data_IF_415316206983
#
_entry.id   IF_415316206983
#
_cell.length_a   1.000
_cell.length_b   1.000
_cell.length_c   1.000
_cell.angle_alpha   90.00
_cell.angle_beta   90.00
_cell.angle_gamma   90.00
#
_symmetry.space_group_name_H-M   'P 1'
#
loop_
_entity.id
_entity.type
_entity.pdbx_description
1 polymer ?
#
# COMPACT_ATOMS: atom_id res chain seq x y z
N UNK A 1 -15.49 -17.32 -7.47
CA UNK A 1 -14.23 -17.72 -6.28
C UNK A 1 -14.64 -16.47 -4.73
N UNK A 2 -14.90 -16.88 -4.03
CA UNK A 2 -14.81 -15.84 -2.90
C UNK A 2 -14.38 -15.10 -2.50
N UNK A 3 -14.25 -13.90 -2.22
CA UNK A 3 -13.03 -13.01 -2.18
C UNK A 3 -12.51 -13.10 -0.52
N UNK A 4 -11.52 -13.30 -0.51
CA UNK A 4 -10.73 -13.47 0.80
C UNK A 4 -9.21 -13.23 0.59
N UNK A 5 -8.49 -13.06 1.93
CA UNK A 5 -6.84 -12.34 1.80
C UNK A 5 -6.10 -13.35 2.49
N UNK A 6 -4.98 -13.95 2.29
CA UNK A 6 -4.07 -15.30 2.85
C UNK A 6 -3.24 -14.35 2.78
N UNK A 7 -2.08 -14.55 4.44
CA UNK A 7 -1.20 -13.62 4.59
C UNK A 7 -0.05 -14.37 5.24
N UNK A 8 0.89 -14.77 4.41
CA UNK A 8 2.41 -14.96 4.45
C UNK A 8 3.48 -13.97 4.97
N UNK A 9 3.90 -14.79 5.91
CA UNK A 9 4.68 -13.97 6.72
C UNK A 9 6.31 -14.59 7.10
N UNK A 10 7.47 -14.13 6.37
CA UNK A 10 9.05 -14.44 6.81
C UNK A 10 9.81 -13.81 7.31
N UNK A 11 9.92 -13.78 8.58
CA UNK A 11 10.75 -12.81 9.57
C UNK A 11 12.05 -12.92 9.36
N UNK A 12 12.58 -14.00 8.51
CA UNK A 12 14.48 -13.69 8.12
C UNK A 12 14.28 -13.10 7.04
N UNK A 13 13.35 -12.97 6.06
CA UNK A 13 13.44 -11.92 4.99
C UNK A 13 12.82 -10.76 5.41
N UNK A 14 12.40 -10.42 6.71
CA UNK A 14 11.81 -9.04 7.38
C UNK A 14 10.19 -8.84 5.95
N UNK A 15 9.40 -9.65 5.49
CA UNK A 15 8.98 -9.91 4.58
C UNK A 15 7.20 -10.64 4.79
N UNK A 16 6.17 -9.32 4.62
CA UNK A 16 4.84 -10.16 4.73
C UNK A 16 4.57 -10.16 3.14
N UNK A 17 3.65 -11.05 2.88
CA UNK A 17 2.54 -11.16 1.65
C UNK A 17 1.62 -10.80 1.89
N UNK A 18 0.52 -10.37 1.24
CA UNK A 18 -0.73 -10.45 1.72
C UNK A 18 -1.42 -10.95 -0.08
N UNK A 19 -2.08 -12.25 -0.02
CA UNK A 19 -2.22 -12.65 -1.23
C UNK A 19 -4.18 -12.70 -1.36
N UNK A 20 -4.44 -12.10 -2.23
CA UNK A 20 -5.87 -11.46 -2.41
C UNK A 20 -6.78 -12.44 -3.59
N UNK A 21 -7.56 -12.61 -3.34
CA UNK A 21 -8.45 -13.49 -4.37
C UNK A 21 -9.92 -13.52 -4.55
N UNK A 22 -10.37 -13.34 -6.20
CA UNK A 22 -11.64 -12.89 -5.81
C UNK A 22 -11.96 -11.74 -6.73
N UNK A 23 -13.14 -11.09 -6.28
CA UNK A 23 -13.45 -10.21 -6.70
C UNK A 23 -13.84 -9.29 -5.47
N UNK A 24 -12.74 -8.37 -5.20
CA UNK A 24 -12.15 -7.31 -3.91
C UNK A 24 -12.78 -5.87 -3.60
N UNK A 25 -13.78 -6.31 -2.89
CA UNK A 25 -14.07 -4.17 -2.35
C UNK A 25 -13.35 -3.95 -1.51
N UNK A 26 -13.54 -2.60 -1.33
CA UNK A 26 -13.06 -1.78 -0.57
C UNK A 26 -12.79 -2.30 1.16
N UNK A 27 -13.97 -2.91 1.62
CA UNK A 27 -13.84 -3.45 3.09
C UNK A 27 -12.92 -4.92 2.92
N UNK A 28 -12.72 -5.32 2.21
CA UNK A 28 -12.42 -6.42 1.84
C UNK A 28 -10.35 -6.53 1.44
N UNK A 29 -10.34 -5.49 0.86
CA UNK A 29 -8.83 -4.66 0.77
C UNK A 29 -8.58 -4.18 2.41
N UNK A 30 -9.20 -3.84 3.43
CA UNK A 30 -8.98 -2.78 4.77
C UNK A 30 -8.46 -4.40 5.31
N UNK A 31 -9.70 -4.91 5.42
CA UNK A 31 -10.03 -6.35 6.20
C UNK A 31 -8.48 -7.18 6.42
N UNK A 32 -7.77 -7.15 4.53
CA UNK A 32 -6.63 -7.81 4.37
C UNK A 32 -5.45 -7.17 5.27
N UNK A 33 -5.42 -6.08 5.35
CA UNK A 33 -4.34 -4.97 5.80
C UNK A 33 -4.54 -5.41 7.52
N UNK A 34 -6.02 -5.33 7.96
CA UNK A 34 -6.11 -5.32 9.57
C UNK A 34 -5.51 -6.51 9.96
N UNK A 35 -6.05 -7.55 9.44
CA UNK A 35 -5.41 -8.84 9.35
C UNK A 35 -3.92 -8.91 9.54
N UNK A 36 -2.69 -8.24 8.86
CA UNK A 36 -1.30 -8.39 8.36
C UNK A 36 -1.26 -7.78 10.11
N UNK A 37 -1.85 -6.85 9.96
CA UNK A 37 -0.83 -5.58 11.18
C UNK A 37 -1.66 -5.92 12.71
N UNK A 38 -2.54 -7.02 12.49
CA UNK A 38 -2.82 -7.71 13.88
C UNK A 38 -2.41 -9.64 13.80
N UNK A 39 -1.41 -9.93 13.37
CA UNK A 39 -0.87 -10.62 13.13
C UNK A 39 0.17 -10.28 13.51
N UNK A 40 0.59 -11.37 15.18
CA UNK A 40 1.50 -11.42 16.16
C UNK A 40 3.27 -11.60 15.02
N UNK A 41 3.48 -12.18 14.05
CA UNK A 41 4.61 -12.67 13.98
C UNK A 41 4.60 -11.32 12.95
N UNK A 42 4.48 -10.27 12.39
CA UNK A 42 3.99 -8.86 11.80
C UNK A 42 4.82 -7.51 12.80
N UNK A 43 5.89 -6.83 11.83
CA UNK A 43 6.40 -6.04 12.75
C UNK A 43 6.73 -4.69 11.47
N UNK A 44 7.26 -3.59 12.98
CA UNK A 44 7.39 -2.70 11.85
C UNK A 44 9.03 -2.08 11.45
N UNK A 45 9.65 -3.24 11.15
CA UNK A 45 10.61 -3.67 10.20
C UNK A 45 10.14 -3.99 8.86
N UNK A 46 9.16 -5.38 8.85
CA UNK A 46 8.55 -5.92 7.85
C UNK A 46 8.17 -5.64 6.59
N UNK A 47 8.45 -5.60 5.65
CA UNK A 47 8.43 -5.28 4.16
C UNK A 47 7.06 -5.75 3.83
N UNK A 48 6.36 -5.16 3.13
CA UNK A 48 4.65 -5.79 2.74
C UNK A 48 4.76 -5.98 1.21
N UNK A 49 4.28 -7.06 0.61
CA UNK A 49 3.64 -6.97 -0.95
C UNK A 49 2.13 -7.45 -0.73
N UNK A 50 1.87 -6.71 -1.33
CA UNK A 50 0.08 -6.61 -1.60
C UNK A 50 -0.42 -7.48 -3.07
N UNK A 51 -0.33 -8.71 -3.17
CA UNK A 51 -0.66 -9.51 -4.66
C UNK A 51 -2.32 -9.72 -4.96
N UNK A 52 -2.17 -8.85 -6.16
CA UNK A 52 -3.99 -9.08 -6.64
C UNK A 52 -3.68 -9.86 -8.08
N UNK A 53 -3.05 -11.01 -8.53
CA UNK A 53 -2.37 -11.65 -9.38
C UNK A 53 -3.84 -12.46 -9.75
N UNK A 54 -4.57 -12.62 -8.51
CA UNK A 54 -5.66 -13.34 -8.39
C UNK A 54 -6.74 -13.08 -8.24
N UNK A 55 -6.90 -11.64 -8.29
CA UNK A 55 -7.83 -10.46 -7.63
C UNK A 55 -8.28 -9.92 -8.99
N UNK A 56 -9.87 -9.68 -8.99
CA UNK A 56 -10.09 -8.50 -9.47
C UNK A 56 -10.75 -7.60 -8.32
N UNK A 57 -10.93 -6.33 -8.79
CA UNK A 57 -10.73 -5.30 -8.09
C UNK A 57 -12.53 -4.73 -8.17
N UNK A 58 -13.10 -4.68 -7.98
CA UNK A 58 -14.47 -3.72 -7.92
C UNK A 58 -14.54 -2.58 -7.15
N UNK A 59 -13.54 -1.41 -7.44
CA UNK A 59 -13.33 -0.79 -6.39
C UNK A 59 -13.29 0.48 -7.33
N UNK A 60 -13.71 2.02 -7.14
CA UNK A 60 -13.76 3.01 -7.23
C UNK A 60 -12.16 3.52 -7.35
N UNK A 61 -12.03 4.87 -8.11
CA UNK A 61 -10.88 5.51 -7.31
C UNK A 61 -11.02 6.69 -6.30
N UNK A 62 -12.26 6.54 -5.74
CA UNK A 62 -12.43 7.03 -4.86
C UNK A 62 -12.21 6.16 -3.33
N UNK A 63 -12.24 4.90 -3.64
CA UNK A 63 -12.47 3.65 -3.20
C UNK A 63 -10.74 3.50 -2.75
N UNK A 64 -10.30 3.53 -3.80
CA UNK A 64 -9.15 3.23 -3.91
C UNK A 64 -8.37 3.89 -3.44
N UNK A 65 -8.77 5.59 -3.20
CA UNK A 65 -7.60 6.19 -1.99
C UNK A 65 -7.78 6.34 -1.00
N UNK A 66 -9.30 6.26 -0.40
CA UNK A 66 -9.52 5.56 0.85
C UNK A 66 -8.95 4.66 1.41
N UNK A 67 -8.49 3.61 1.06
CA UNK A 67 -8.00 2.46 1.09
C UNK A 67 -6.24 3.15 1.12
N UNK A 68 -5.62 3.86 0.71
CA UNK A 68 -4.33 4.50 0.16
C UNK A 68 -4.00 5.25 1.50
N UNK A 69 -5.05 6.20 2.04
CA UNK A 69 -4.81 6.83 2.94
C UNK A 69 -4.58 5.97 4.06
N UNK A 70 -6.02 4.78 4.60
CA UNK A 70 -5.95 4.26 5.61
C UNK A 70 -4.80 3.52 5.91
N UNK A 71 -3.93 2.88 4.61
CA UNK A 71 -2.61 2.23 4.38
C UNK A 71 -1.71 3.10 4.90
N UNK A 72 -1.59 4.59 4.64
CA UNK A 72 -0.61 5.84 5.03
C UNK A 72 -0.97 5.80 6.63
N UNK A 73 -2.07 5.88 7.34
CA UNK A 73 -2.57 5.41 8.61
C UNK A 73 -1.62 5.03 9.51
N UNK A 74 -1.91 3.85 9.05
CA UNK A 74 -1.54 2.29 9.55
C UNK A 74 0.14 2.38 9.49
N UNK A 75 0.78 2.02 8.48
CA UNK A 75 1.98 3.12 8.39
C UNK A 75 2.72 3.93 8.73
N UNK A 76 2.33 4.93 9.21
CA UNK A 76 2.81 6.31 9.50
C UNK A 76 3.28 6.07 10.90
N UNK A 77 5.01 6.08 10.68
CA UNK A 77 5.47 6.17 12.04
C UNK A 77 6.62 4.75 11.56
N UNK A 78 5.74 4.03 11.22
CA UNK A 78 6.61 2.70 10.14
C UNK A 78 7.94 2.60 9.35
N UNK A 79 9.24 1.62 8.63
CA UNK A 79 9.74 1.94 8.18
C UNK A 79 9.83 0.80 7.13
N UNK A 80 8.74 0.32 6.91
CA UNK A 80 8.26 -0.62 5.91
C UNK A 80 7.86 -0.27 4.33
N UNK A 81 8.63 -0.66 3.73
CA UNK A 81 8.38 -0.30 2.51
C UNK A 81 7.00 -1.47 2.01
N UNK A 82 6.00 -0.65 0.81
CA UNK A 82 4.53 -1.20 0.69
C UNK A 82 5.01 -1.34 -0.83
N UNK A 83 4.95 -2.63 -1.81
CA UNK A 83 4.76 -3.08 -3.31
C UNK A 83 3.15 -3.66 -3.12
N UNK A 84 3.04 -3.69 -4.49
CA UNK A 84 1.05 -3.81 -4.88
C UNK A 84 2.17 -4.69 -6.26
N UNK A 85 1.47 -5.70 -6.53
CA UNK A 85 1.73 -6.93 -7.84
C UNK A 85 -0.12 -6.50 -8.31
N UNK A 86 -0.27 -6.64 -9.72
CA UNK A 86 -1.29 -6.99 -10.39
C UNK A 86 -1.02 -6.87 -11.55
N UNK A 87 -2.55 -7.87 -12.24
CA UNK A 87 -2.70 -8.68 -13.25
C UNK A 87 -2.80 -7.94 -14.61
N UNK A 88 -3.46 -6.44 -14.74
CA UNK A 88 -3.69 -5.89 -15.61
C UNK A 88 -3.38 -4.33 -15.60
N UNK A 89 -3.02 -3.63 -16.29
CA UNK A 89 -2.23 -2.55 -16.65
C UNK A 89 -2.57 -1.32 -16.34
N UNK A 90 -3.77 -0.76 -16.43
CA UNK A 90 -3.94 0.66 -16.24
C UNK A 90 -4.57 0.87 -14.65
N UNK A 91 -5.22 0.00 -13.62
CA UNK A 91 -5.68 0.49 -12.31
C UNK A 91 -4.57 0.42 -11.30
N UNK A 92 -3.37 -0.26 -11.73
CA UNK A 92 -1.92 -0.19 -11.23
C UNK A 92 -1.68 0.99 -11.26
N UNK A 93 -1.54 1.13 -12.45
CA UNK A 93 -1.55 2.63 -13.08
C UNK A 93 -1.65 3.91 -12.07
N UNK A 94 -3.10 3.92 -11.56
CA UNK A 94 -3.56 4.90 -10.97
C UNK A 94 -3.10 4.55 -9.66
N UNK A 95 -2.45 3.62 -9.12
CA UNK A 95 -2.03 3.26 -7.85
C UNK A 95 -0.70 3.81 -7.37
N UNK A 96 -0.12 4.19 -8.78
CA UNK A 96 1.32 4.53 -8.60
C UNK A 96 1.34 6.14 -9.06
N UNK A 97 -0.07 6.89 -9.30
CA UNK A 97 -0.23 8.20 -9.38
C UNK A 97 -0.35 8.95 -7.72
N UNK A 98 -1.09 7.95 -7.01
CA UNK A 98 -1.29 8.40 -5.49
C UNK A 98 -0.27 8.59 -4.81
N UNK A 99 0.82 7.52 -5.07
CA UNK A 99 2.21 7.89 -3.94
C UNK A 99 3.13 8.43 -4.59
N UNK A 100 2.92 9.17 -5.76
CA UNK A 100 3.86 10.43 -6.06
C UNK A 100 3.36 11.90 -6.21
N UNK A 101 1.60 11.58 -5.33
CA UNK A 101 1.71 13.21 -5.20
C UNK A 101 1.29 12.98 -3.20
N UNK A 102 1.99 12.39 -3.00
CA UNK A 102 2.18 11.71 -1.03
C UNK A 102 3.31 12.10 -0.99
N UNK A 103 4.38 11.74 -1.64
CA UNK A 103 5.74 11.96 -1.24
C UNK A 103 6.27 10.78 -0.36
N UNK A 104 5.99 9.44 -0.58
CA UNK A 104 6.19 8.03 0.54
C UNK A 104 7.46 7.15 0.03
N UNK A 105 8.67 8.07 -1.30
CA UNK A 105 9.70 7.30 -1.39
C UNK A 105 10.69 8.58 -0.93
N UNK A 106 11.75 8.99 -0.22
CA UNK A 106 12.72 9.88 0.21
C UNK A 106 12.39 11.28 0.00
N UNK A 107 12.66 11.90 0.98
CA UNK A 107 13.74 12.94 1.18
C UNK A 107 13.85 13.18 3.18
N UNK A 108 15.19 12.54 3.31
CA UNK A 108 15.89 13.11 4.67
C UNK A 108 15.60 14.41 5.10
N UNK A 109 14.87 14.92 6.09
CA UNK A 109 14.67 15.97 7.26
C UNK A 109 16.41 16.30 7.14
N UNK A 110 17.20 16.89 6.37
CA UNK A 110 18.17 17.17 6.19
C UNK A 110 18.57 18.39 5.52
N UNK A 111 17.91 19.74 6.04
CA UNK A 111 18.25 21.07 5.62
C UNK A 111 17.09 21.85 4.66
N UNK A 112 16.13 22.29 5.55
CA UNK A 112 15.90 23.79 5.36
C UNK A 112 16.77 24.63 5.20
N UNK A 113 16.96 25.59 4.20
CA UNK A 113 15.92 26.18 3.50
C UNK A 113 16.39 26.97 2.23
N UNK A 114 15.88 26.70 1.28
CA UNK A 114 15.85 27.25 -0.14
C UNK A 114 14.08 27.49 -0.93
N UNK A 115 13.23 28.23 -0.81
CA UNK A 115 11.70 27.87 -1.31
C UNK A 115 12.54 28.17 -2.68
N UNK A 116 11.89 27.55 -4.02
CA UNK A 116 11.43 28.03 -5.05
C UNK A 116 10.19 28.48 -5.08
N UNK A 117 9.50 29.69 -5.24
CA UNK A 117 8.42 30.64 -5.67
C UNK A 117 9.06 31.88 -5.79
N UNK A 118 9.70 31.78 -7.21
CA UNK A 118 9.43 32.89 -8.18
C UNK A 118 9.95 32.81 -8.93
N UNK A 119 9.32 32.21 -10.36
CA UNK A 119 9.18 32.18 -11.59
C UNK A 119 7.91 31.66 -12.33
N UNK A 120 7.13 33.21 -12.06
CA UNK A 120 5.88 33.55 -13.11
C UNK A 120 5.93 34.91 -12.64
N UNK A 121 6.78 35.55 -12.84
CA UNK A 121 7.04 37.34 -13.99
C UNK A 121 8.20 37.91 -13.71
#
# INVERSE_FOLDING_TARGET
>A
MKPHSDISINRAMHLAVIHRYGEMSLEQLIDGVDALFSNPDFDDTTNIVSDLSHASLEVTGEEMREHAEYCKKILGGSSNRLAIIAPDAVDFGLSRMFEIISGAIAMNPCGRSGWVGDLIR
#
